data_IF_307638560319
#
_entry.id   IF_307638560319
#
_cell.length_a   1.000
_cell.length_b   1.000
_cell.length_c   1.000
_cell.angle_alpha   90.00
_cell.angle_beta   90.00
_cell.angle_gamma   90.00
#
_symmetry.space_group_name_H-M   'P 1'
#
loop_
_entity.id
_entity.type
_entity.pdbx_description
1 polymer ?
#
# COMPACT_ATOMS: atom_id res chain seq x y z
N UNK A 1 -12.48 15.48 18.34
CA UNK A 1 -13.51 15.79 17.35
C UNK A 1 -12.97 16.12 16.23
N UNK A 2 -12.10 16.77 15.78
CA UNK A 2 -11.16 17.69 14.48
C UNK A 2 -9.98 16.28 13.92
N UNK A 3 -9.82 15.51 15.02
CA UNK A 3 -9.33 14.11 14.51
C UNK A 3 -10.14 12.92 13.62
N UNK A 4 -11.18 13.25 14.66
CA UNK A 4 -11.99 12.21 14.09
C UNK A 4 -13.06 12.71 12.80
N UNK A 5 -12.79 13.72 12.57
CA UNK A 5 -13.11 13.89 11.24
C UNK A 5 -12.51 14.35 9.88
N UNK A 6 -11.53 13.89 10.60
CA UNK A 6 -9.76 14.08 9.58
C UNK A 6 -9.66 12.57 9.09
N UNK A 7 -10.19 11.67 10.11
CA UNK A 7 -9.87 10.60 9.80
C UNK A 7 -11.32 9.91 9.17
N UNK A 8 -12.03 10.09 9.11
CA UNK A 8 -13.29 9.90 8.73
C UNK A 8 -13.13 10.25 7.22
N UNK A 9 -13.02 11.91 6.98
CA UNK A 9 -12.24 12.44 5.41
C UNK A 9 -11.66 11.25 4.98
N UNK A 10 -10.23 11.02 5.50
CA UNK A 10 -10.04 10.16 5.04
C UNK A 10 -9.87 8.93 4.71
N UNK A 11 -11.09 8.25 5.08
CA UNK A 11 -11.34 6.98 5.29
C UNK A 11 -13.03 6.83 3.79
N UNK A 12 -13.24 8.16 3.77
CA UNK A 12 -14.16 8.17 2.78
C UNK A 12 -14.09 8.64 1.69
N UNK A 13 -12.87 9.74 1.11
CA UNK A 13 -12.40 10.02 0.12
C UNK A 13 -11.54 9.36 -0.38
N UNK A 14 -10.97 8.52 0.43
CA UNK A 14 -9.56 7.76 -0.22
C UNK A 14 -8.27 8.89 0.05
N UNK A 15 -7.20 7.89 0.52
CA UNK A 15 -6.10 8.92 0.60
C UNK A 15 -5.60 9.67 -0.41
N UNK A 16 -6.17 9.48 -2.19
CA UNK A 16 -5.44 10.50 -2.88
C UNK A 16 -6.41 11.59 -3.19
N UNK A 17 -7.18 12.03 -2.71
CA UNK A 17 -8.47 12.93 -3.20
C UNK A 17 -8.30 13.64 -2.00
N UNK A 18 -7.74 13.97 -0.91
CA UNK A 18 -7.52 15.57 0.05
C UNK A 18 -7.23 16.43 -0.68
N UNK A 19 -7.82 17.46 -1.36
CA UNK A 19 -7.58 18.33 -1.79
C UNK A 19 -8.02 19.61 -1.19
N UNK A 20 -7.58 21.23 -1.75
CA UNK A 20 -8.01 22.15 -0.93
C UNK A 20 -9.36 21.93 -0.68
N UNK A 21 -9.73 22.15 -2.38
CA UNK A 21 -11.36 22.54 -2.42
C UNK A 21 -12.44 21.43 -1.88
N UNK A 22 -11.82 20.34 -1.86
CA UNK A 22 -12.46 19.19 -1.01
C UNK A 22 -12.96 19.73 0.59
N UNK A 23 -11.44 19.79 1.36
CA UNK A 23 -11.85 20.61 2.59
C UNK A 23 -12.70 21.81 2.97
N UNK A 24 -12.40 22.60 1.26
CA UNK A 24 -13.26 23.99 1.52
C UNK A 24 -14.53 23.78 1.75
N UNK A 25 -14.73 22.98 0.83
CA UNK A 25 -15.86 22.74 0.84
C UNK A 25 -16.95 21.19 1.90
N UNK A 26 -15.99 20.80 2.56
CA UNK A 26 -16.40 20.19 3.83
C UNK A 26 -16.59 21.24 4.81
N UNK A 27 -15.70 22.55 5.13
CA UNK A 27 -16.04 23.47 6.11
C UNK A 27 -16.75 24.49 5.48
N UNK A 28 -17.53 24.72 4.38
CA UNK A 28 -18.43 25.61 4.02
C UNK A 28 -19.74 25.20 4.86
N UNK A 29 -20.04 23.86 5.26
CA UNK A 29 -21.33 24.11 6.29
C UNK A 29 -21.21 24.62 7.50
N UNK A 30 -19.65 24.84 7.89
CA UNK A 30 -19.56 25.14 9.44
C UNK A 30 -19.45 26.61 9.08
N UNK A 31 -19.08 27.12 8.32
CA UNK A 31 -19.18 28.78 7.57
C UNK A 31 -20.65 29.28 7.88
N UNK A 32 -20.99 28.43 6.88
CA UNK A 32 -22.66 28.45 6.78
C UNK A 32 -23.51 28.75 8.03
N UNK A 33 -22.81 27.59 8.83
CA UNK A 33 -23.35 28.27 10.01
C UNK A 33 -23.10 28.72 11.44
N UNK A 34 -22.53 30.13 11.24
CA UNK A 34 -21.67 30.68 11.46
C UNK A 34 -20.86 29.84 12.75
N UNK A 35 -20.01 28.95 12.88
CA UNK A 35 -19.62 28.24 13.32
C UNK A 35 -17.78 28.11 13.14
N UNK A 36 -17.56 28.88 11.94
CA UNK A 36 -16.14 29.32 11.24
C UNK A 36 -16.22 30.36 10.73
N UNK A 37 -15.41 31.03 10.76
CA UNK A 37 -15.38 32.45 9.80
C UNK A 37 -14.22 31.61 8.74
N UNK A 38 -14.59 32.38 7.52
CA UNK A 38 -14.07 32.45 6.28
C UNK A 38 -12.51 31.98 5.83
N UNK A 39 -12.20 33.28 6.63
CA UNK A 39 -10.73 33.10 6.72
C UNK A 39 -10.05 31.66 7.71
N UNK A 40 -10.80 31.21 8.46
CA UNK A 40 -9.90 29.77 9.15
C UNK A 40 -10.64 29.06 8.59
N UNK A 41 -11.67 28.97 8.02
CA UNK A 41 -12.41 27.84 6.71
C UNK A 41 -10.74 27.40 6.01
N UNK A 42 -10.41 29.00 5.23
CA UNK A 42 -9.25 28.76 4.13
C UNK A 42 -8.21 28.14 4.53
N UNK A 43 -7.37 28.55 5.76
CA UNK A 43 -6.47 28.32 6.79
C UNK A 43 -6.44 26.99 7.23
N UNK A 44 -7.46 26.04 7.79
CA UNK A 44 -7.57 24.77 8.37
C UNK A 44 -7.60 24.09 6.69
N UNK A 45 -8.37 24.36 5.68
CA UNK A 45 -8.53 23.51 4.78
C UNK A 45 -6.94 23.61 4.05
N UNK A 46 -5.95 24.40 4.39
CA UNK A 46 -4.71 24.24 3.66
C UNK A 46 -3.83 23.62 4.39
N UNK A 47 -4.09 24.27 5.43
CA UNK A 47 -3.21 23.21 6.99
C UNK A 47 -3.33 21.12 6.38
N UNK A 48 -4.64 21.01 6.84
CA UNK A 48 -5.41 19.72 6.24
C UNK A 48 -4.46 19.01 4.71
N UNK A 49 -4.90 20.06 3.88
CA UNK A 49 -3.73 19.60 2.72
C UNK A 49 -2.64 19.07 2.75
N UNK A 50 -1.95 20.24 3.42
CA UNK A 50 -0.54 20.03 3.32
C UNK A 50 -0.08 18.98 4.15
N UNK A 51 -0.97 18.58 5.37
CA UNK A 51 -0.41 17.67 6.12
C UNK A 51 -0.76 16.29 5.45
N UNK A 52 -2.27 16.17 5.34
CA UNK A 52 -2.57 15.14 4.52
C UNK A 52 -1.59 14.62 3.18
N UNK A 53 -1.00 15.32 2.23
CA UNK A 53 0.07 14.98 1.38
C UNK A 53 1.12 14.66 2.40
N UNK A 54 1.85 15.24 3.15
CA UNK A 54 3.44 15.09 3.88
C UNK A 54 2.81 13.19 4.18
N UNK A 55 1.31 12.84 5.05
CA UNK A 55 1.46 11.49 5.31
C UNK A 55 0.89 10.51 4.97
N UNK A 56 0.32 10.67 3.48
CA UNK A 56 -0.12 9.96 2.17
C UNK A 56 1.90 10.04 1.72
N UNK A 57 2.28 10.76 1.57
CA UNK A 57 3.67 10.60 0.61
C UNK A 57 4.42 9.58 1.56
N UNK A 58 4.45 9.72 2.93
CA UNK A 58 4.90 8.91 4.44
C UNK A 58 4.38 7.06 4.57
N UNK A 59 3.61 7.19 3.90
CA UNK A 59 2.59 6.12 4.08
C UNK A 59 2.58 5.33 2.78
N UNK A 60 3.16 5.66 1.62
CA UNK A 60 3.09 5.80 0.34
C UNK A 60 3.93 5.06 0.14
N UNK A 61 5.69 5.06 1.02
CA UNK A 61 6.52 4.80 1.12
C UNK A 61 6.93 3.76 1.47
N UNK A 62 6.47 3.56 3.07
CA UNK A 62 6.38 2.73 3.69
C UNK A 62 5.68 1.48 3.18
N UNK A 63 4.53 1.63 2.20
CA UNK A 63 3.58 0.73 1.46
C UNK A 63 4.42 0.35 0.79
N UNK A 64 5.23 0.98 -0.44
CA UNK A 64 5.67 0.44 -1.42
C UNK A 64 7.12 -0.29 -1.05
N UNK A 65 7.83 -0.34 0.06
CA UNK A 65 8.41 -0.72 0.92
C UNK A 65 8.38 -2.50 1.10
N UNK A 66 7.03 -2.30 1.92
CA UNK A 66 6.25 -3.58 2.19
C UNK A 66 6.06 -4.47 1.20
N UNK A 67 5.80 -3.71 -0.02
CA UNK A 67 5.49 -4.66 -1.27
C UNK A 67 6.32 -5.08 -1.59
N UNK A 68 7.52 -4.14 -1.80
CA UNK A 68 9.11 -5.00 -2.14
C UNK A 68 9.73 -6.09 -1.36
N UNK A 69 9.42 -5.98 -0.28
CA UNK A 69 9.77 -7.17 0.82
C UNK A 69 8.89 -8.56 0.93
N UNK A 70 7.74 -8.22 0.51
CA UNK A 70 6.74 -9.22 0.62
C UNK A 70 7.17 -10.08 -1.03
N UNK A 71 7.62 -9.14 -2.18
CA UNK A 71 7.37 -9.78 -3.38
C UNK A 71 8.92 -10.21 -3.77
N UNK A 72 9.96 -10.01 -3.01
CA UNK A 72 11.42 -10.83 -2.89
C UNK A 72 11.48 -11.92 -1.99
N UNK A 73 10.24 -11.62 -0.67
CA UNK A 73 10.20 -13.45 -0.17
C UNK A 73 9.44 -14.32 -1.05
N UNK A 74 8.63 -13.68 -1.50
CA UNK A 74 7.91 -14.85 -3.00
C UNK A 74 8.57 -15.55 -3.64
N UNK A 75 9.63 -14.56 -4.53
CA UNK A 75 10.66 -15.56 -5.10
C UNK A 75 11.36 -16.04 -4.78
N UNK A 76 12.10 -15.81 -3.37
CA UNK A 76 13.04 -16.79 -2.68
C UNK A 76 12.71 -18.04 -2.64
N UNK A 77 11.45 -17.80 -1.97
CA UNK A 77 10.54 -19.47 -1.56
C UNK A 77 9.91 -20.20 -3.01
N UNK A 78 9.93 -19.15 -4.19
CA UNK A 78 9.69 -19.84 -5.50
C UNK A 78 11.09 -20.51 -6.10
N UNK A 79 12.24 -19.65 -5.86
CA UNK A 79 13.91 -20.22 -5.96
C UNK A 79 13.69 -21.92 -5.26
N UNK A 80 13.49 -21.16 -4.37
CA UNK A 80 13.85 -22.86 -3.16
C UNK A 80 13.15 -24.35 -3.61
N UNK A 81 11.80 -23.88 -3.81
CA UNK A 81 10.92 -24.52 -4.79
C UNK A 81 10.86 -25.40 -5.87
N UNK A 82 11.75 -24.55 -6.58
CA UNK A 82 12.74 -24.92 -8.27
C UNK A 82 13.91 -25.73 -8.29
N UNK A 83 14.44 -25.70 -7.23
CA UNK A 83 15.82 -25.94 -6.46
C UNK A 83 15.60 -27.96 -6.04
N UNK A 84 14.20 -27.81 -5.11
CA UNK A 84 14.08 -28.94 -4.81
C UNK A 84 13.14 -29.70 -5.82
N UNK A 85 12.71 -29.39 -6.74
CA UNK A 85 12.18 -29.86 -7.60
C UNK A 85 12.79 -30.35 -8.80
N UNK A 86 14.55 -29.78 -9.03
CA UNK A 86 15.64 -29.72 -9.79
C UNK A 86 16.08 -31.32 -9.38
N UNK A 87 16.47 -31.07 -8.31
CA UNK A 87 17.50 -32.41 -7.68
C UNK A 87 16.82 -33.81 -7.19
N UNK A 88 15.11 -33.21 -7.45
CA UNK A 88 14.34 -34.58 -7.44
C UNK A 88 14.48 -35.36 -8.73
N UNK A 89 14.23 -34.23 -9.72
CA UNK A 89 14.24 -34.89 -11.29
C UNK A 89 15.55 -35.41 -11.58
N UNK A 90 16.98 -34.96 -11.07
CA UNK A 90 18.06 -35.29 -11.08
C UNK A 90 18.11 -36.63 -10.78
N UNK A 91 17.58 -36.45 -9.76
CA UNK A 91 17.94 -38.06 -9.01
C UNK A 91 16.92 -39.38 -9.83
N UNK A 92 15.38 -38.95 -10.05
CA UNK A 92 14.80 -39.51 -11.24
C UNK A 92 15.56 -39.76 -12.37
N UNK A 93 16.27 -39.58 -13.36
CA UNK A 93 17.33 -39.14 -14.30
C UNK A 93 18.02 -40.64 -13.97
N UNK A 94 19.01 -39.92 -12.68
CA UNK A 94 20.00 -41.04 -12.80
C UNK A 94 19.48 -42.41 -12.07
N UNK A 95 18.31 -42.85 -11.40
CA UNK A 95 17.23 -43.70 -11.50
C UNK A 95 17.08 -44.57 -12.89
N UNK A 96 16.36 -43.95 -13.69
CA UNK A 96 16.01 -43.78 -14.86
C UNK A 96 17.25 -44.49 -16.07
N UNK A 97 18.27 -44.37 -15.97
CA UNK A 97 19.93 -44.31 -16.56
C UNK A 97 20.05 -45.30 -16.07
N UNK A 98 20.32 -45.72 -14.54
CA UNK A 98 20.22 -47.11 -13.82
C UNK A 98 19.47 -48.54 -14.57
N UNK A 99 18.75 -47.98 -14.53
CA UNK A 99 17.46 -49.15 -14.71
C UNK A 99 17.44 -49.50 -16.23
N UNK A 100 17.31 -48.39 -17.34
CA UNK A 100 17.77 -48.57 -18.45
C UNK A 100 19.39 -49.57 -18.68
N UNK A 101 20.30 -49.41 -17.96
CA UNK A 101 21.56 -50.26 -18.39
C UNK A 101 21.65 -51.57 -18.25
N UNK A 102 20.46 -51.77 -16.77
CA UNK A 102 20.51 -53.18 -16.35
C UNK A 102 19.49 -54.01 -17.06
N UNK A 103 18.90 -53.59 -18.18
CA UNK A 103 17.98 -54.18 -19.49
C UNK A 103 18.81 -54.73 -20.53
N UNK A 104 19.63 -54.53 -20.89
CA UNK A 104 20.31 -54.49 -21.94
C UNK A 104 21.56 -55.43 -21.50
#
# INVERSE_FOLDING_TARGET
MIDTLKKTLLAGVGAAVITKDKVEAALEDFVAKGKVSAADARKMAEKIAREGREEFDQVSDQLGTKIKDVLARMDSKTQERLAALEARVEVLEKKAARSRSSKS
#
